data_IF_291026418739
#
_entry.id   IF_291026418739
#
_cell.length_a   1.000
_cell.length_b   1.000
_cell.length_c   1.000
_cell.angle_alpha   90.00
_cell.angle_beta   90.00
_cell.angle_gamma   90.00
#
_symmetry.space_group_name_H-M   'P 1'
#
loop_
_entity.id
_entity.type
_entity.pdbx_description
1 polymer ?
#
# COMPACT_ATOMS: atom_id res chain seq x y z
N UNK A 1 -30.60 -22.42 -9.01
CA UNK A 1 -29.35 -22.41 -8.08
C UNK A 1 -28.58 -22.76 -9.12
N UNK A 2 -27.26 -22.56 -9.62
CA UNK A 2 -25.79 -23.24 -10.95
C UNK A 2 -25.25 -23.48 -9.93
N UNK A 3 -24.73 -25.11 -10.26
CA UNK A 3 -24.08 -25.61 -9.33
C UNK A 3 -22.21 -24.71 -9.13
N UNK A 4 -21.19 -25.34 -8.26
CA UNK A 4 -20.51 -24.26 -8.51
C UNK A 4 -19.62 -24.96 -9.65
N UNK A 5 -19.14 -24.54 -10.69
CA UNK A 5 -18.03 -25.33 -11.51
C UNK A 5 -16.80 -25.79 -11.25
N UNK A 6 -16.35 -27.06 -11.74
CA UNK A 6 -15.39 -27.37 -12.06
C UNK A 6 -14.20 -27.02 -12.39
N UNK A 7 -12.71 -26.82 -11.84
CA UNK A 7 -11.63 -25.71 -12.23
C UNK A 7 -11.10 -26.96 -13.02
N UNK A 8 -11.20 -28.16 -13.11
CA UNK A 8 -10.53 -28.79 -14.25
C UNK A 8 -11.24 -28.93 -15.80
N UNK A 9 -12.43 -28.97 -15.37
CA UNK A 9 -13.43 -28.97 -16.79
C UNK A 9 -13.68 -27.39 -17.32
N UNK A 10 -13.35 -27.19 -16.41
CA UNK A 10 -13.49 -25.01 -17.04
C UNK A 10 -12.65 -24.12 -16.95
N UNK A 11 -11.36 -24.04 -16.31
CA UNK A 11 -10.39 -23.10 -16.14
C UNK A 11 -9.20 -23.35 -15.94
N UNK A 12 -8.71 -24.76 -16.36
CA UNK A 12 -6.92 -25.48 -16.14
C UNK A 12 -6.91 -24.95 -17.67
N UNK A 13 -7.39 -25.21 -18.72
CA UNK A 13 -6.70 -25.03 -20.30
C UNK A 13 -7.37 -23.82 -21.02
N UNK A 14 -7.97 -22.53 -19.69
CA UNK A 14 -8.42 -21.24 -20.36
C UNK A 14 -7.27 -20.84 -19.75
N UNK A 15 -6.20 -19.67 -20.41
CA UNK A 15 -5.55 -18.33 -20.74
C UNK A 15 -5.91 -17.99 -19.77
N UNK A 16 -5.21 -17.01 -18.65
CA UNK A 16 -6.13 -15.49 -18.05
C UNK A 16 -5.99 -14.28 -18.78
N UNK A 17 -6.89 -14.12 -18.62
CA UNK A 17 -6.64 -12.47 -19.32
C UNK A 17 -6.06 -11.80 -18.67
N UNK A 18 -5.30 -10.93 -19.73
CA UNK A 18 -3.87 -9.74 -19.64
C UNK A 18 -4.58 -9.41 -18.15
N UNK A 19 -3.56 -9.17 -17.63
CA UNK A 19 -3.66 -8.58 -15.84
C UNK A 19 -3.67 -6.96 -16.07
N UNK A 20 -4.40 -5.63 -15.28
CA UNK A 20 -3.89 -4.56 -15.16
C UNK A 20 -2.27 -4.26 -14.90
N UNK A 21 -1.76 -3.84 -16.12
CA UNK A 21 -0.46 -3.40 -16.31
C UNK A 21 -0.53 -2.33 -16.47
N UNK A 22 0.07 -1.03 -15.84
CA UNK A 22 0.61 0.36 -16.42
C UNK A 22 1.61 0.50 -17.30
N UNK A 23 1.68 1.25 -18.60
CA UNK A 23 2.18 1.49 -19.32
C UNK A 23 3.81 2.24 -18.60
N UNK A 24 4.90 1.62 -18.60
CA UNK A 24 5.70 1.97 -18.02
C UNK A 24 6.91 2.86 -18.85
N UNK A 25 8.22 3.99 -18.16
CA UNK A 25 8.74 4.54 -19.57
C UNK A 25 10.37 3.73 -19.34
N UNK A 26 10.79 3.51 -20.25
CA UNK A 26 11.52 2.94 -20.60
C UNK A 26 13.04 3.53 -20.26
N UNK A 27 12.95 4.81 -19.92
CA UNK A 27 14.06 5.53 -19.49
C UNK A 27 13.93 5.78 -17.90
N UNK A 28 12.88 6.18 -17.74
CA UNK A 28 12.63 6.62 -16.46
C UNK A 28 11.95 5.89 -15.23
N UNK A 29 11.69 4.76 -15.70
CA UNK A 29 11.38 3.77 -15.22
C UNK A 29 12.25 2.40 -15.30
N UNK A 30 13.12 2.30 -16.23
CA UNK A 30 14.13 0.82 -16.17
C UNK A 30 14.24 0.42 -15.02
N UNK A 31 14.80 1.16 -14.00
CA UNK A 31 14.94 0.71 -12.71
C UNK A 31 14.63 -0.55 -11.97
N UNK A 32 12.99 -0.34 -12.37
CA UNK A 32 12.00 -1.18 -11.57
C UNK A 32 11.19 -2.26 -12.75
N UNK A 33 11.12 -1.99 -14.09
CA UNK A 33 10.23 -2.08 -15.34
C UNK A 33 9.96 -3.60 -15.37
N UNK A 34 11.36 -4.31 -14.97
CA UNK A 34 11.90 -5.43 -15.84
C UNK A 34 11.08 -6.62 -14.29
N UNK A 35 10.58 -6.37 -13.51
CA UNK A 35 10.16 -7.19 -12.15
C UNK A 35 8.93 -6.41 -11.38
N UNK A 36 8.47 -5.33 -11.33
CA UNK A 36 7.56 -4.55 -10.37
C UNK A 36 6.11 -5.08 -10.98
N UNK A 37 6.13 -5.98 -12.29
CA UNK A 37 4.83 -6.92 -12.19
C UNK A 37 5.01 -8.08 -11.79
N UNK A 38 6.17 -8.73 -11.75
CA UNK A 38 6.40 -10.28 -11.72
C UNK A 38 5.85 -10.74 -10.60
N UNK A 39 5.49 -11.86 -10.29
CA UNK A 39 4.45 -12.46 -9.26
C UNK A 39 5.21 -12.47 -7.49
N UNK A 40 4.33 -13.20 -6.73
CA UNK A 40 4.90 -12.81 -5.38
C UNK A 40 6.07 -12.81 -4.94
N UNK A 41 6.98 -13.02 -5.57
CA UNK A 41 8.35 -12.59 -5.24
C UNK A 41 9.39 -12.06 -5.70
N UNK A 42 9.16 -10.86 -6.29
CA UNK A 42 10.62 -10.33 -7.36
C UNK A 42 11.69 -10.15 -6.92
N UNK A 43 12.81 -9.99 -7.21
CA UNK A 43 14.11 -10.03 -6.91
C UNK A 43 14.64 -10.88 -5.97
N UNK A 44 13.93 -12.18 -5.40
CA UNK A 44 14.10 -13.41 -4.97
C UNK A 44 15.66 -14.25 -4.78
N UNK A 45 16.40 -13.93 -6.30
CA UNK A 45 17.30 -14.22 -7.05
C UNK A 45 18.59 -13.40 -6.74
N UNK A 46 17.99 -11.85 -6.12
CA UNK A 46 19.36 -10.99 -6.71
C UNK A 46 19.87 -10.92 -4.91
N UNK A 47 20.88 -10.03 -4.72
CA UNK A 47 21.40 -9.70 -3.51
C UNK A 47 20.60 -8.20 -2.91
N UNK A 48 19.43 -7.83 -3.33
CA UNK A 48 18.19 -7.04 -2.89
C UNK A 48 17.40 -7.21 -1.72
N UNK A 49 17.22 -8.96 -1.92
CA UNK A 49 16.73 -9.41 -0.34
C UNK A 49 17.24 -10.91 -0.03
N UNK A 50 16.67 -11.01 1.01
CA UNK A 50 17.83 -12.25 2.08
C UNK A 50 17.25 -13.35 1.31
N UNK A 51 16.79 -13.55 0.05
CA UNK A 51 16.81 -14.92 -0.42
C UNK A 51 15.38 -15.37 0.01
N UNK A 52 14.69 -16.94 -0.07
CA UNK A 52 13.43 -17.80 -0.07
C UNK A 52 12.87 -17.02 0.92
N UNK A 53 13.28 -16.15 2.21
CA UNK A 53 12.66 -16.28 3.40
C UNK A 53 11.73 -15.12 2.72
N UNK A 54 12.67 -14.02 2.18
CA UNK A 54 11.58 -12.77 1.52
C UNK A 54 11.64 -11.73 2.67
N UNK A 55 12.14 -11.42 3.81
CA UNK A 55 11.95 -11.06 5.17
C UNK A 55 12.36 -9.63 4.88
N UNK A 56 13.88 -9.36 4.29
CA UNK A 56 14.28 -8.10 4.07
C UNK A 56 14.90 -7.99 3.03
N UNK A 57 14.57 -6.42 2.45
CA UNK A 57 15.02 -5.96 1.26
C UNK A 57 16.01 -4.80 1.70
N UNK A 58 16.97 -4.65 0.83
CA UNK A 58 18.04 -3.46 0.97
C UNK A 58 17.83 -3.35 -0.79
N UNK A 59 17.33 -2.09 -1.47
CA UNK A 59 17.34 -1.38 -2.87
C UNK A 59 17.96 -0.35 -2.68
N UNK A 60 18.84 -0.05 -3.91
CA UNK A 60 19.46 1.30 -4.26
C UNK A 60 18.19 2.28 -4.40
N UNK A 61 19.18 3.61 -4.16
CA UNK A 61 18.48 4.61 -4.26
C UNK A 61 17.54 4.79 -5.61
N UNK A 62 17.83 4.42 -6.73
CA UNK A 62 17.36 4.92 -7.90
C UNK A 62 16.22 4.06 -8.18
N UNK A 63 15.96 2.93 -7.63
CA UNK A 63 14.92 1.87 -7.46
C UNK A 63 14.10 2.53 -7.01
N UNK A 64 14.34 2.79 -5.34
CA UNK A 64 13.40 3.64 -4.61
C UNK A 64 12.70 5.24 -4.73
N UNK A 65 13.99 5.67 -5.89
CA UNK A 65 13.22 6.97 -6.34
C UNK A 65 11.62 6.66 -7.21
N UNK A 66 12.16 5.42 -8.13
CA UNK A 66 11.30 5.21 -9.03
C UNK A 66 9.98 4.86 -8.65
N UNK A 67 9.84 4.00 -7.38
CA UNK A 67 9.08 3.40 -6.76
C UNK A 67 7.89 4.56 -6.05
N UNK A 68 8.77 5.75 -5.62
CA UNK A 68 8.56 6.72 -4.53
C UNK A 68 7.73 7.59 -5.93
N UNK A 69 8.03 8.05 -6.85
CA UNK A 69 7.25 8.77 -7.95
C UNK A 69 5.85 8.33 -8.26
N UNK A 70 6.18 6.71 -8.34
CA UNK A 70 5.23 5.91 -9.29
C UNK A 70 4.02 6.03 -7.94
N UNK A 71 4.30 5.56 -7.10
CA UNK A 71 3.14 5.92 -5.85
C UNK A 71 2.95 7.38 -5.43
N UNK A 72 3.45 8.40 -6.23
CA UNK A 72 2.94 9.40 -5.74
C UNK A 72 1.28 9.78 -5.70
N UNK A 73 0.72 9.06 -6.02
CA UNK A 73 -0.83 9.39 -6.31
C UNK A 73 -1.79 8.73 -5.25
N UNK A 74 -0.88 7.81 -4.06
CA UNK A 74 -1.49 7.43 -3.25
C UNK A 74 -0.63 8.00 -1.87
N UNK A 75 0.59 8.33 -1.69
CA UNK A 75 1.50 9.24 -0.81
C UNK A 75 1.10 10.42 -0.66
N UNK A 76 1.58 10.83 0.82
CA UNK A 76 0.82 12.28 0.80
C UNK A 76 1.84 13.50 1.33
N UNK A 77 1.29 13.98 0.61
CA UNK A 77 2.61 15.39 0.33
C UNK A 77 2.83 16.34 1.38
N UNK A 78 2.16 15.92 2.37
CA UNK A 78 2.28 16.30 4.06
C UNK A 78 3.61 15.76 4.37
N UNK A 79 4.89 16.98 4.50
CA UNK A 79 6.44 16.93 5.12
C UNK A 79 5.86 17.08 6.79
N UNK A 80 5.11 18.33 6.95
CA UNK A 80 5.26 19.10 8.44
C UNK A 80 4.31 18.40 9.48
N UNK A 81 4.81 18.07 10.23
CA UNK A 81 3.87 17.26 11.21
C UNK A 81 2.99 18.06 11.77
N UNK A 82 3.13 19.79 11.49
CA UNK A 82 2.13 20.79 12.42
C UNK A 82 0.89 20.74 11.55
N UNK A 83 1.06 20.05 10.83
CA UNK A 83 -0.45 19.91 9.63
C UNK A 83 -1.41 19.35 10.42
N UNK A 84 -0.90 17.93 11.88
CA UNK A 84 -1.90 17.26 12.11
C UNK A 84 -1.72 18.03 13.76
N UNK A 85 -1.81 19.06 13.99
CA UNK A 85 -1.82 20.31 15.17
C UNK A 85 -3.77 19.70 15.52
N UNK A 86 -3.60 19.35 16.76
CA UNK A 86 -5.19 18.59 16.97
C UNK A 86 -5.45 17.69 16.42
N UNK A 87 -4.98 16.89 15.66
CA UNK A 87 -5.58 16.06 14.39
C UNK A 87 -4.27 14.83 14.50
N UNK A 88 -4.24 14.39 15.88
CA UNK A 88 -2.93 13.67 16.01
C UNK A 88 -3.78 12.39 17.61
N UNK A 89 -3.48 11.44 17.30
CA UNK A 89 -4.17 10.69 18.14
C UNK A 89 -4.37 11.06 20.08
N UNK A 90 -3.19 11.85 20.88
CA UNK A 90 -3.26 12.12 22.11
C UNK A 90 -4.29 12.96 21.80
N UNK A 91 -4.30 14.21 20.66
CA UNK A 91 -5.31 15.25 20.89
C UNK A 91 -7.24 14.60 21.37
N UNK A 92 -6.92 13.54 19.96
CA UNK A 92 -8.53 12.24 20.05
C UNK A 92 -8.72 12.01 21.09
N UNK A 93 -7.75 11.50 21.89
CA UNK A 93 -8.20 10.51 23.34
C UNK A 93 -8.08 12.01 24.65
N UNK A 94 -7.81 12.88 24.32
CA UNK A 94 -8.35 13.79 25.38
C UNK A 94 -9.75 14.32 24.94
N UNK A 95 -9.94 14.82 23.35
CA UNK A 95 -11.28 15.01 23.23
C UNK A 95 -12.79 14.05 23.81
N UNK A 96 -11.97 12.70 23.44
CA UNK A 96 -13.02 11.73 23.71
C UNK A 96 -13.33 11.69 25.27
N UNK A 97 -12.20 11.93 26.13
CA UNK A 97 -12.29 11.93 27.69
C UNK A 97 -13.26 13.03 28.20
N UNK A 98 -12.73 14.11 27.33
CA UNK A 98 -13.30 15.19 27.99
C UNK A 98 -14.97 16.00 27.32
N UNK A 99 -15.65 14.65 26.50
CA UNK A 99 -16.51 14.29 25.89
C UNK A 99 -16.73 15.88 24.64
N UNK A 100 -15.90 16.17 24.21
CA UNK A 100 -15.72 17.36 23.18
C UNK A 100 -15.40 16.69 21.72
N UNK A 101 -15.59 17.58 20.79
CA UNK A 101 -15.27 16.93 19.01
C UNK A 101 -14.51 18.19 18.52
N UNK A 102 -13.55 17.66 18.23
CA UNK A 102 -12.81 18.57 17.21
C UNK A 102 -13.24 18.55 16.04
N UNK A 103 -13.12 19.83 15.26
CA UNK A 103 -14.00 19.73 13.79
C UNK A 103 -13.14 18.65 12.82
N UNK A 104 -14.20 18.11 12.16
CA UNK A 104 -13.84 17.56 10.87
C UNK A 104 -13.41 15.76 11.84
N UNK A 105 -13.05 15.57 13.22
CA UNK A 105 -12.56 14.88 13.85
C UNK A 105 -13.56 13.77 14.28
N UNK A 106 -13.74 12.91 14.91
CA UNK A 106 -14.33 11.64 14.80
C UNK A 106 -15.20 11.93 16.31
N UNK A 107 -16.32 11.17 16.45
CA UNK A 107 -17.32 11.55 18.37
C UNK A 107 -17.29 10.40 18.32
N UNK A 108 -17.41 10.84 20.00
CA UNK A 108 -17.03 9.64 20.85
C UNK A 108 -18.72 9.42 21.87
N UNK A 109 -19.18 8.63 22.50
CA UNK A 109 -19.76 8.98 23.89
C UNK A 109 -19.36 9.14 24.75
N UNK A 110 -19.99 9.95 25.71
CA UNK A 110 -19.36 10.52 27.34
C UNK A 110 -18.57 9.58 28.24
N UNK A 111 -17.68 9.79 28.54
CA UNK A 111 -17.10 8.78 29.29
C UNK A 111 -17.82 8.25 30.68
N UNK A 112 -17.83 9.72 31.35
CA UNK A 112 -18.80 9.96 32.41
C UNK A 112 -20.39 9.76 31.97
N UNK A 113 -21.76 9.21 32.03
CA UNK A 113 -23.08 9.98 32.24
C UNK A 113 -23.02 10.55 33.69
N UNK A 114 -23.51 11.36 33.36
CA UNK A 114 -24.61 11.87 34.72
C UNK A 114 -25.74 11.11 34.99
#
# INVERSE_FOLDING_TARGET
EEPPLDYGDNLLDVEPLEAVQMELDDEEDESVMKWFYDGHRPLRHTDHVNGPSYRSWRLPVPVMGTLYRLASQLLSDLTDRNYFYLFDLPSFYTAKALNLAIPGGPKFEPLYRD
#
